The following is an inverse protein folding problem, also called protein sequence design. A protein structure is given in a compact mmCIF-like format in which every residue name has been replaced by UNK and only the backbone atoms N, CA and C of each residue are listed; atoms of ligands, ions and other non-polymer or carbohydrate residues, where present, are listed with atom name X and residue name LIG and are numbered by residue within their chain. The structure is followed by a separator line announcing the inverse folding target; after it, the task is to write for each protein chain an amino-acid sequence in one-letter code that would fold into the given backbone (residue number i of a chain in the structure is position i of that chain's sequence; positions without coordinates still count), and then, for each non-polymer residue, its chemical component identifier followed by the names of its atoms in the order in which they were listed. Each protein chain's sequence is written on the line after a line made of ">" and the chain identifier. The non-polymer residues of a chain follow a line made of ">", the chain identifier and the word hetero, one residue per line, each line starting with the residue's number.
data_IF_343890677712
#
_entry.id   IF_343890677712
#
_cell.length_a   1.000
_cell.length_b   1.000
_cell.length_c   1.000
_cell.angle_alpha   90.00
_cell.angle_beta   90.00
_cell.angle_gamma   90.00
#
_symmetry.space_group_name_H-M   'P 1'
#
loop_
_entity.id
_entity.type
_entity.pdbx_description
1 polymer ?
#
# COMPACT_ATOMS: atom_id res chain seq x y z
N UNK A 1 -21.02 -0.15 10.27
CA UNK A 1 -19.28 -0.30 9.99
C UNK A 1 -19.59 -0.44 8.70
N UNK A 2 -19.47 -1.35 7.93
CA UNK A 2 -20.08 -2.02 6.29
C UNK A 2 -20.64 -0.65 5.58
N UNK A 3 -21.35 0.10 5.85
CA UNK A 3 -22.16 1.17 5.48
C UNK A 3 -21.52 2.75 5.08
N UNK A 4 -20.57 2.66 6.34
CA UNK A 4 -19.42 4.16 6.16
C UNK A 4 -18.41 3.60 5.11
N UNK A 5 -17.57 1.86 5.66
CA UNK A 5 -16.70 2.28 4.69
C UNK A 5 -17.39 2.29 3.30
N UNK A 6 -18.80 1.54 2.96
CA UNK A 6 -19.01 1.08 1.31
C UNK A 6 -19.58 2.63 0.69
N UNK A 7 -19.57 3.94 1.71
CA UNK A 7 -19.57 4.90 1.10
C UNK A 7 -18.17 6.04 0.95
N UNK A 8 -17.39 5.46 1.96
CA UNK A 8 -16.07 6.13 1.69
C UNK A 8 -15.26 5.56 0.67
N UNK A 9 -15.25 3.99 0.47
CA UNK A 9 -15.05 3.81 -0.89
C UNK A 9 -15.34 4.13 -2.56
N UNK A 10 -17.03 4.49 -2.45
CA UNK A 10 -17.69 5.15 -3.28
C UNK A 10 -16.92 6.18 -3.61
N UNK A 11 -16.32 7.40 -2.87
CA UNK A 11 -15.82 8.76 -2.71
C UNK A 11 -14.75 8.55 -3.43
N UNK A 12 -13.54 7.43 -2.98
CA UNK A 12 -12.20 7.48 -3.14
C UNK A 12 -11.88 6.36 -4.32
N UNK A 13 -12.46 5.66 -4.81
CA UNK A 13 -12.45 5.38 -6.10
C UNK A 13 -12.55 6.20 -7.18
N UNK A 14 -13.51 7.52 -7.45
CA UNK A 14 -13.24 8.29 -8.27
C UNK A 14 -12.48 9.22 -7.98
N UNK A 15 -12.03 9.37 -6.99
CA UNK A 15 -10.73 10.25 -7.13
C UNK A 15 -9.52 9.87 -7.70
N UNK A 16 -9.29 10.77 -8.64
CA UNK A 16 -7.56 10.28 -9.55
C UNK A 16 -6.46 10.09 -8.87
N UNK A 17 -6.11 11.46 -7.62
CA UNK A 17 -5.01 11.35 -7.18
C UNK A 17 -5.11 10.13 -6.08
N UNK A 18 -5.92 9.46 -5.58
CA UNK A 18 -6.69 8.11 -4.71
C UNK A 18 -6.02 7.09 -5.53
N UNK A 19 -6.33 7.38 -6.53
CA UNK A 19 -6.42 5.82 -7.52
C UNK A 19 -4.92 5.56 -8.04
N UNK A 20 -3.97 6.81 -8.18
CA UNK A 20 -2.80 6.81 -8.79
C UNK A 20 -1.54 6.77 -7.73
N UNK A 21 -1.88 7.34 -6.57
CA UNK A 21 -1.10 6.83 -5.41
C UNK A 21 -1.23 5.63 -4.97
N UNK A 22 -2.29 4.66 -5.17
CA UNK A 22 -2.38 3.12 -4.59
C UNK A 22 -1.58 2.55 -6.35
N UNK A 23 -2.41 2.83 -7.62
CA UNK A 23 -1.86 2.20 -8.70
C UNK A 23 -0.57 2.33 -8.42
N UNK A 24 0.55 3.74 -8.48
CA UNK A 24 1.96 3.14 -8.41
C UNK A 24 2.31 2.99 -7.11
N UNK A 25 1.60 2.82 -5.89
CA UNK A 25 2.18 1.43 -4.55
C UNK A 25 2.01 0.09 -4.86
N UNK A 26 1.09 -0.39 -5.92
CA UNK A 26 1.00 -1.75 -6.40
C UNK A 26 1.71 -2.22 -7.48
N UNK A 27 2.05 -1.01 -8.65
CA UNK A 27 3.38 -1.18 -9.88
C UNK A 27 4.59 -1.11 -9.21
N UNK A 28 5.41 -0.08 -8.23
CA UNK A 28 6.48 0.10 -7.93
C UNK A 28 6.81 -1.16 -6.91
N UNK A 29 6.06 -1.72 -5.92
CA UNK A 29 6.39 -2.65 -4.81
C UNK A 29 7.04 -3.77 -5.52
N UNK A 30 6.56 -4.82 -6.98
CA UNK A 30 7.02 -5.69 -6.99
C UNK A 30 7.96 -5.76 -8.43
N UNK A 31 8.24 -4.04 -9.00
CA UNK A 31 9.05 -3.79 -10.01
C UNK A 31 10.25 -3.38 -8.84
N UNK A 32 10.35 -2.99 -8.41
CA UNK A 32 11.76 -3.02 -7.19
C UNK A 32 12.66 -4.05 -7.03
N UNK A 33 11.70 -4.77 -6.43
CA UNK A 33 13.02 -5.94 -6.52
C UNK A 33 13.26 -6.29 -8.02
N UNK A 34 12.49 -6.71 -8.77
CA UNK A 34 12.91 -6.70 -10.40
C UNK A 34 14.21 -6.41 -10.99
N UNK A 35 14.00 -5.16 -10.73
CA UNK A 35 15.48 -4.11 -11.25
C UNK A 35 17.02 -4.77 -10.73
N UNK A 36 16.62 -5.76 -9.27
CA UNK A 36 17.75 -6.00 -9.03
C UNK A 36 18.60 -7.01 -9.53
N UNK A 37 17.88 -8.01 -10.22
CA UNK A 37 17.78 -8.58 -10.90
C UNK A 37 19.08 -8.54 -12.31
N UNK A 38 18.89 -7.41 -12.46
CA UNK A 38 19.63 -6.58 -14.21
C UNK A 38 20.74 -5.88 -13.66
N UNK A 39 21.19 -5.78 -12.08
CA UNK A 39 22.82 -5.71 -11.62
C UNK A 39 23.46 -6.73 -11.41
N UNK A 40 24.28 -6.56 -12.48
CA UNK A 40 25.20 -8.46 -12.65
C UNK A 40 26.04 -8.28 -11.49
N UNK A 41 26.73 -7.34 -10.56
CA UNK A 41 27.60 -7.35 -8.94
C UNK A 41 27.31 -6.34 -7.88
N UNK A 42 27.21 -6.87 -6.92
CA UNK A 42 26.92 -6.34 -5.55
C UNK A 42 27.93 -6.60 -4.76
N UNK A 43 28.65 -5.86 -3.90
CA UNK A 43 29.60 -5.71 -3.38
C UNK A 43 29.46 -7.48 -2.13
N UNK A 44 30.35 -7.95 -1.52
CA UNK A 44 30.44 -8.67 -0.05
C UNK A 44 29.66 -7.99 1.01
N UNK A 45 28.85 -8.40 1.10
CA UNK A 45 28.24 -10.60 1.55
C UNK A 45 27.14 -10.59 0.48
N UNK A 46 26.83 -9.83 -0.50
CA UNK A 46 25.57 -10.14 -1.55
C UNK A 46 26.67 -10.41 -2.85
N UNK A 47 26.83 -11.47 -3.18
CA UNK A 47 27.81 -11.81 -4.31
C UNK A 47 26.68 -12.09 -5.44
N UNK A 48 25.55 -12.78 -5.22
CA UNK A 48 24.68 -12.53 -6.62
C UNK A 48 23.34 -11.87 -6.58
N UNK A 49 22.77 -11.31 -7.44
CA UNK A 49 21.68 -11.00 -7.66
C UNK A 49 19.89 -11.60 -6.93
N UNK A 50 20.12 -13.07 -7.00
CA UNK A 50 19.50 -14.13 -6.89
C UNK A 50 19.24 -14.04 -4.75
N UNK A 51 20.35 -13.98 -4.33
CA UNK A 51 20.59 -13.66 -3.16
C UNK A 51 19.09 -12.70 -2.46
N UNK A 52 18.97 -11.71 -2.77
CA UNK A 52 17.71 -10.86 -2.78
C UNK A 52 16.10 -11.56 -2.80
N UNK A 53 15.84 -12.48 -3.87
CA UNK A 53 14.95 -13.23 -3.59
C UNK A 53 14.58 -14.72 -3.03
N UNK A 54 15.63 -15.13 -2.22
CA UNK A 54 15.43 -16.10 -1.61
C UNK A 54 15.14 -15.74 -0.23
N UNK A 55 14.56 -16.80 0.76
CA UNK A 55 14.25 -16.70 2.06
C UNK A 55 15.30 -16.99 2.97
N UNK A 56 15.82 -15.99 3.41
CA UNK A 56 15.13 -15.08 4.27
C UNK A 56 15.01 -13.60 4.26
N UNK A 57 16.24 -13.22 3.50
CA UNK A 57 16.60 -12.32 2.85
C UNK A 57 15.59 -10.85 2.18
N UNK A 58 14.68 -12.31 1.15
CA UNK A 58 13.25 -11.56 0.53
C UNK A 58 12.71 -10.45 1.16
N UNK A 59 12.56 -10.87 2.77
CA UNK A 59 11.77 -10.31 3.49
C UNK A 59 12.04 -8.74 3.82
N UNK A 60 13.35 -8.94 4.05
CA UNK A 60 13.99 -8.06 4.76
C UNK A 60 14.52 -6.56 3.61
N UNK A 61 15.33 -7.20 2.46
CA UNK A 61 15.22 -6.09 1.26
C UNK A 61 13.64 -5.60 0.73
N UNK A 62 12.33 -6.22 0.66
CA UNK A 62 10.66 -5.90 0.17
C UNK A 62 10.36 -5.16 1.36
N UNK A 63 11.28 -5.26 2.36
CA UNK A 63 10.57 -4.88 3.59
C UNK A 63 10.66 -3.80 3.93
N UNK A 64 11.98 -3.13 3.67
CA UNK A 64 12.96 -2.32 3.75
C UNK A 64 12.59 -1.48 2.54
N UNK A 65 12.51 -1.47 1.45
CA UNK A 65 12.00 -0.52 0.14
C UNK A 65 10.41 -0.54 -0.03
N UNK A 66 9.64 -1.32 0.95
CA UNK A 66 7.82 -1.40 1.03
C UNK A 66 7.88 -0.42 1.65
N UNK A 67 8.62 -0.15 3.57
CA UNK A 67 8.46 1.18 4.34
C UNK A 67 8.71 2.58 3.42
N UNK A 68 9.48 2.50 2.85
CA UNK A 68 9.77 3.79 2.12
C UNK A 68 8.37 3.67 1.33
N UNK A 69 8.30 2.89 0.55
CA UNK A 69 7.16 3.12 -0.56
C UNK A 69 5.48 3.38 0.12
N UNK A 70 5.74 2.82 0.77
CA UNK A 70 4.16 3.05 1.82
C UNK A 70 4.66 4.25 2.75
N UNK A 71 5.32 5.21 3.15
CA UNK A 71 5.33 6.46 3.43
C UNK A 71 5.30 7.32 2.71
N UNK A 72 5.39 7.07 1.21
CA UNK A 72 5.50 8.21 0.47
C UNK A 72 3.90 7.74 -0.02
N UNK A 73 3.32 7.16 -0.59
CA UNK A 73 2.48 6.43 -1.51
C UNK A 73 0.90 6.70 -0.80
N UNK A 74 1.27 5.94 0.83
CA UNK A 74 0.48 5.84 1.62
C UNK A 74 0.17 6.75 3.08
N UNK A 75 1.46 7.08 3.28
CA UNK A 75 1.49 7.49 4.59
C UNK A 75 0.50 8.75 4.86
N UNK A 76 0.38 9.91 3.59
CA UNK A 76 -0.22 11.32 3.52
C UNK A 76 -1.57 10.54 3.64
N UNK A 77 -1.87 9.27 2.97
CA UNK A 77 -3.38 9.20 2.57
C UNK A 77 -4.41 9.61 3.46
N UNK A 78 -4.51 9.43 4.95
CA UNK A 78 -5.25 9.98 5.75
C UNK A 78 -5.43 11.28 5.55
N UNK A 79 -4.69 12.47 5.53
CA UNK A 79 -4.78 13.85 5.33
C UNK A 79 -5.04 14.31 3.88
N UNK A 80 -4.62 13.29 3.28
CA UNK A 80 -5.27 13.83 1.18
C UNK A 80 -6.43 13.73 1.72
N UNK A 81 -7.27 12.48 2.27
CA UNK A 81 -8.78 12.22 2.14
C UNK A 81 -9.64 13.11 2.82
N UNK A 82 -8.59 13.72 4.21
CA UNK A 82 -9.59 14.98 5.23
C UNK A 82 -9.84 16.52 3.99
N UNK A 83 -8.69 16.63 3.18
CA UNK A 83 -8.35 18.00 2.68
C UNK A 83 -9.32 17.83 1.36
N UNK A 84 -9.13 16.49 0.64
CA UNK A 84 -9.72 16.31 -0.32
C UNK A 84 -11.74 16.75 -0.09
N UNK A 85 -12.01 16.30 1.01
CA UNK A 85 -13.13 16.54 1.21
C UNK A 85 -13.89 18.11 1.81
N UNK A 86 -12.86 18.70 1.91
CA UNK A 86 -12.61 19.96 2.57
C UNK A 86 -12.60 20.92 1.28
N UNK A 87 -11.92 20.75 0.54
CA UNK A 87 -11.71 21.20 -0.86
C UNK A 87 -13.16 20.89 -1.70
N UNK A 88 -13.68 19.44 -1.50
CA UNK A 88 -14.60 19.35 -2.56
C UNK A 88 -16.20 20.14 -1.92
N UNK A 89 -15.66 20.53 -0.34
CA UNK A 89 -17.10 20.72 0.37
C UNK A 89 -18.28 19.22 0.62
N UNK A 90 -17.94 18.41 0.42
CA UNK A 90 -18.51 17.14 0.34
C UNK A 90 -17.97 16.55 2.44
N UNK A 91 -17.54 17.28 2.39
CA UNK A 91 -17.76 17.41 4.20
C UNK A 91 -19.45 17.55 4.67
N UNK A 92 -19.51 18.80 4.15
CA UNK A 92 -21.10 19.57 4.28
C UNK A 92 -22.19 18.98 3.66
N UNK A 93 -22.03 18.21 2.85
CA UNK A 93 -22.97 17.52 2.22
C UNK A 93 -23.00 16.27 2.98
N UNK A 94 -22.09 15.54 3.51
CA UNK A 94 -22.69 14.41 4.72
C UNK A 94 -22.95 14.49 5.61
N UNK A 95 -23.12 15.93 6.25
CA UNK A 95 -23.76 16.77 7.37
C UNK A 95 -24.92 17.03 7.44
N UNK A 96 -25.41 17.73 5.77
CA UNK A 96 -26.64 17.44 5.28
C UNK A 96 -27.34 16.51 5.16
N UNK A 97 -26.54 15.03 4.57
CA UNK A 97 -27.40 13.52 4.53
C UNK A 97 -27.44 12.99 5.79
N UNK A 98 -27.02 14.62 7.07
CA UNK A 98 -27.83 13.41 8.71
C UNK A 98 -26.56 12.69 9.15
N UNK A 99 -25.34 12.49 8.40
CA UNK A 99 -24.40 11.87 9.29
C UNK A 99 -23.66 12.37 10.77
N UNK A 100 -23.46 11.85 11.43
CA UNK A 100 -23.10 12.37 12.66
C UNK A 100 -21.44 12.52 12.84
N UNK A 101 -21.16 13.37 13.51
CA UNK A 101 -19.62 13.68 13.39
C UNK A 101 -18.95 12.68 14.00
N UNK A 102 -18.78 11.76 14.97
CA UNK A 102 -18.17 10.66 15.13
C UNK A 102 -18.41 9.61 14.17
N UNK A 103 -19.31 9.41 13.48
CA UNK A 103 -19.92 8.17 11.98
C UNK A 103 -18.77 9.05 10.87
N UNK A 104 -18.87 10.50 11.00
CA UNK A 104 -17.96 10.60 9.49
C UNK A 104 -16.30 10.57 10.43
N UNK A 105 -15.60 10.73 11.71
CA UNK A 105 -14.51 10.66 11.83
C UNK A 105 -14.05 8.89 11.75
N UNK A 106 -15.05 7.89 12.18
CA UNK A 106 -14.86 6.62 12.46
C UNK A 106 -14.63 5.76 10.63
N UNK A 107 -16.13 7.24 9.72
CA UNK A 107 -15.60 6.64 8.33
C UNK A 107 -14.39 6.24 8.02
N UNK A 108 -13.29 7.53 8.36
CA UNK A 108 -12.18 7.79 7.81
C UNK A 108 -10.93 6.82 8.57
N UNK A 109 -10.83 6.78 10.22
CA UNK A 109 -10.62 5.19 10.40
C UNK A 109 -10.55 4.41 9.61
N UNK A 110 -11.81 3.63 9.96
CA UNK A 110 -12.37 2.41 8.80
C UNK A 110 -11.61 2.35 7.84
N UNK A 111 -11.83 3.59 6.78
CA UNK A 111 -10.98 3.13 5.77
C UNK A 111 -9.79 3.27 5.41
N UNK A 112 -9.27 4.04 6.16
CA UNK A 112 -7.12 4.11 6.52
C UNK A 112 -7.28 2.33 6.77
N UNK A 113 -7.56 1.99 7.94
CA UNK A 113 -7.30 0.54 8.37
C UNK A 113 -7.54 0.17 7.27
N UNK A 114 -8.58 -0.25 6.42
CA UNK A 114 -8.96 -1.18 5.22
C UNK A 114 -7.73 -1.29 4.38
N UNK A 115 -7.15 0.15 4.17
CA UNK A 115 -6.28 0.41 3.01
C UNK A 115 -4.88 0.08 3.42
N UNK A 116 -4.61 -0.05 4.59
CA UNK A 116 -3.19 -0.34 5.66
C UNK A 116 -3.30 -1.66 5.49
N UNK A 117 -4.42 -2.68 5.74
CA UNK A 117 -4.46 -4.09 5.29
C UNK A 117 -4.37 -4.35 4.53
N UNK A 118 -4.83 -4.12 2.91
CA UNK A 118 -4.70 -4.48 1.97
C UNK A 118 -3.34 -4.32 1.51
N UNK A 119 -2.56 -3.56 2.17
CA UNK A 119 -1.50 -3.29 2.04
C UNK A 119 -0.92 -3.92 2.05
N UNK A 120 -0.59 -4.49 3.50
CA UNK A 120 0.05 -5.39 4.40
C UNK A 120 -0.21 -7.29 3.63
N UNK A 121 -1.49 -7.22 3.32
CA UNK A 121 -1.71 -8.52 2.42
C UNK A 121 -0.86 -8.74 1.22
N UNK A 122 -1.15 -7.36 0.51
CA UNK A 122 -0.19 -7.79 -0.87
C UNK A 122 1.03 -7.19 -0.77
N UNK A 123 1.66 -7.00 0.31
CA UNK A 123 2.86 -7.02 0.63
C UNK A 123 3.60 -8.55 0.92
N UNK A 124 2.75 -9.44 1.65
CA UNK A 124 2.92 -10.48 2.00
C UNK A 124 2.95 -11.69 1.42
N UNK A 125 2.14 -11.36 -0.03
CA UNK A 125 1.44 -12.06 -1.12
C UNK A 125 2.78 -12.27 -2.04
N UNK A 126 3.37 -10.75 -2.54
CA UNK A 126 4.84 -10.36 -2.86
C UNK A 126 5.65 -11.26 -2.67
N UNK A 127 5.89 -11.18 -1.36
CA UNK A 127 6.81 -11.63 -0.45
C UNK A 127 7.01 -13.08 -0.97
N UNK A 128 5.71 -13.79 -0.53
CA UNK A 128 5.61 -15.13 -0.67
C UNK A 128 5.90 -15.45 -2.19
N UNK A 129 5.31 -15.17 -2.82
CA UNK A 129 5.54 -15.63 -4.21
C UNK A 129 6.73 -15.70 -4.80
N UNK A 130 7.93 -13.98 -4.52
CA UNK A 130 9.07 -14.11 -4.93
C UNK A 130 10.10 -15.47 -4.10
N UNK A 131 9.34 -15.32 -2.65
CA UNK A 131 10.53 -16.45 -2.12
C UNK A 131 10.02 -17.80 -2.24
N UNK A 132 9.32 -18.36 -2.56
CA UNK A 132 8.69 -19.90 -3.30
C UNK A 132 9.10 -20.18 -4.45
N UNK A 133 9.42 -19.09 -5.18
CA UNK A 133 9.91 -19.23 -6.83
C UNK A 133 11.52 -19.05 -7.07
N UNK A 134 11.98 -18.57 -6.25
CA UNK A 134 13.22 -18.44 -6.19
C UNK A 134 14.18 -19.39 -5.45
N UNK A 135 13.19 -19.73 -4.18
CA UNK A 135 13.93 -20.31 -3.05
C UNK A 135 13.93 -22.20 -3.95
N UNK A 136 14.65 -22.52 -4.27
CA UNK A 136 14.64 -24.31 -4.45
C UNK A 136 14.58 -24.87 -3.11
N UNK A 137 13.55 -25.62 -3.34
CA UNK A 137 12.85 -26.72 -2.28
C UNK A 137 14.25 -27.36 -2.18
N UNK A 138 14.41 -27.44 -0.70
CA UNK A 138 16.10 -28.08 -0.08
C UNK A 138 14.77 -29.80 -0.11
N UNK A 139 15.29 -30.47 -1.06
CA UNK A 139 14.79 -31.96 -0.84
C UNK A 139 16.18 -32.75 -0.11
#
# INVERSE_FOLDING_TARGET
>A
MFYLLSLEWKKQRKFSIFRVLIGFYLLLLPTLILVTKRIPEFPPPINSSDTFFRFPTVFAYLGYSGNWLSFFFLGFLGVILVTQEFGTRTLRQNIIAGLLRREYYLSKVYFILAVCLGATLYYALIALSYGFTHTPSVY
#
